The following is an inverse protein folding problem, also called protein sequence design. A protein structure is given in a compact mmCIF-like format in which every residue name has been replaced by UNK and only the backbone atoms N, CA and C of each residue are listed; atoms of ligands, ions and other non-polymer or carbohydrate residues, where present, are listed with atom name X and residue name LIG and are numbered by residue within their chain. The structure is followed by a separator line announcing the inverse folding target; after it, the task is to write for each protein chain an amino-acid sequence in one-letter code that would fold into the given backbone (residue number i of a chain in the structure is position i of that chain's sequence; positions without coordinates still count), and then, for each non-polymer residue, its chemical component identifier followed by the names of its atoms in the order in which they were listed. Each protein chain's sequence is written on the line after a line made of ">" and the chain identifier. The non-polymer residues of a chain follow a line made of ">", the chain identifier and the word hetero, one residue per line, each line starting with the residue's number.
data_IF_358424496324
#
_entry.id   IF_358424496324
#
_cell.length_a   1.000
_cell.length_b   1.000
_cell.length_c   1.000
_cell.angle_alpha   90.00
_cell.angle_beta   90.00
_cell.angle_gamma   90.00
#
_symmetry.space_group_name_H-M   'P 1'
#
loop_
_entity.id
_entity.type
_entity.pdbx_description
1 polymer ?
#
# COMPACT_ATOMS: atom_id res chain seq x y z
N UNK A 1 -5.44 -11.23 -8.05
CA UNK A 1 -5.21 -9.45 -7.40
C UNK A 1 -3.99 -9.55 -7.08
N UNK A 2 -2.59 -9.13 -8.38
CA UNK A 2 -1.67 -9.94 -7.65
C UNK A 2 -0.65 -9.02 -6.67
N UNK A 3 -1.42 -7.67 -6.46
CA UNK A 3 -0.78 -6.79 -4.77
C UNK A 3 -1.27 -7.72 -3.86
N UNK A 4 -2.45 -7.52 -3.61
CA UNK A 4 -2.87 -8.68 -2.43
C UNK A 4 -2.03 -9.95 -2.22
N UNK A 5 -1.83 -10.67 -3.26
CA UNK A 5 -1.18 -11.76 -3.04
C UNK A 5 0.62 -11.52 -2.59
N UNK A 6 1.20 -10.52 -2.67
CA UNK A 6 2.07 -9.80 -2.29
C UNK A 6 2.09 -9.41 -0.84
N UNK A 7 1.00 -8.11 -0.59
CA UNK A 7 1.21 -7.96 0.62
C UNK A 7 0.50 -8.79 1.99
N UNK A 8 -0.23 -10.19 1.45
CA UNK A 8 -0.57 -10.89 2.36
C UNK A 8 0.36 -11.86 2.92
N UNK A 9 1.41 -11.54 2.63
CA UNK A 9 2.56 -12.69 2.94
C UNK A 9 3.33 -11.69 3.89
N UNK A 10 2.86 -10.29 4.11
CA UNK A 10 3.70 -9.16 5.64
C UNK A 10 2.41 -9.39 6.06
N UNK A 11 1.54 -9.98 6.51
CA UNK A 11 0.40 -10.25 7.25
C UNK A 11 1.37 -11.99 8.80
N UNK A 12 2.14 -12.34 7.81
CA UNK A 12 2.86 -13.58 8.92
C UNK A 12 3.45 -12.84 9.82
N UNK A 13 4.15 -11.26 9.55
CA UNK A 13 4.74 -10.23 10.59
C UNK A 13 3.84 -9.87 11.96
N UNK A 14 2.42 -10.07 11.66
CA UNK A 14 1.51 -9.21 12.61
C UNK A 14 1.57 -10.49 13.69
N UNK A 15 1.09 -10.12 15.19
CA UNK A 15 0.51 -11.03 15.66
C UNK A 15 -0.17 -12.07 15.62
N UNK A 16 -0.05 -13.74 15.73
CA UNK A 16 -1.04 -14.79 15.18
C UNK A 16 -2.26 -14.26 15.92
N UNK A 17 -2.68 -13.86 16.44
CA UNK A 17 -3.96 -13.75 16.83
C UNK A 17 -4.60 -12.34 16.10
N UNK A 18 -4.47 -12.20 15.66
CA UNK A 18 -4.31 -10.71 14.73
C UNK A 18 -4.37 -10.43 13.45
N UNK A 19 -3.55 -12.02 12.87
CA UNK A 19 -3.49 -12.16 11.61
C UNK A 19 -4.95 -11.91 10.43
N UNK A 20 -5.59 -12.64 10.79
CA UNK A 20 -7.02 -12.55 10.18
C UNK A 20 -7.61 -11.24 10.34
N UNK A 21 -7.54 -10.39 10.92
CA UNK A 21 -8.05 -8.73 11.09
C UNK A 21 -7.00 -8.13 10.47
N UNK A 22 -5.67 -8.49 10.11
CA UNK A 22 -4.37 -7.83 9.29
C UNK A 22 -5.25 -7.78 7.67
N UNK A 23 -5.26 -9.38 7.36
CA UNK A 23 -5.59 -10.15 6.44
C UNK A 23 -6.84 -9.48 5.16
N UNK A 24 -8.12 -8.99 6.59
CA UNK A 24 -9.34 -8.43 6.24
C UNK A 24 -9.01 -7.15 5.94
N UNK A 25 -8.04 -6.15 6.82
CA UNK A 25 -8.06 -4.43 6.51
C UNK A 25 -7.62 -4.66 4.93
N UNK A 26 -6.23 -5.47 4.61
CA UNK A 26 -5.44 -5.21 3.87
C UNK A 26 -6.91 -5.51 2.50
N UNK A 27 -7.29 -6.62 2.76
CA UNK A 27 -8.37 -6.81 1.72
C UNK A 27 -9.70 -5.54 0.97
N UNK A 28 -9.67 -4.63 2.46
CA UNK A 28 -10.96 -3.81 3.02
C UNK A 28 -9.80 -2.78 1.80
N UNK A 29 -8.67 -2.61 2.32
CA UNK A 29 -7.96 -1.13 1.85
C UNK A 29 -7.99 -1.51 -0.07
N UNK A 30 -7.38 -2.54 -0.51
CA UNK A 30 -7.30 -2.94 -1.80
C UNK A 30 -8.68 -2.81 -2.53
N UNK A 31 -9.32 -3.17 -2.19
CA UNK A 31 -11.20 -2.86 -2.54
C UNK A 31 -11.08 -1.09 -2.25
N UNK A 32 -10.59 -0.92 -1.54
CA UNK A 32 -10.87 0.88 -1.63
C UNK A 32 -10.43 1.68 -2.36
N UNK A 33 -9.14 0.86 -2.94
CA UNK A 33 -8.37 1.30 -3.77
C UNK A 33 -9.07 1.39 -5.09
N UNK A 34 -9.15 0.51 -5.53
CA UNK A 34 -10.21 0.13 -6.70
C UNK A 34 -11.26 0.73 -7.07
N UNK A 35 -12.12 1.09 -5.97
CA UNK A 35 -13.65 1.99 -6.49
C UNK A 35 -12.85 3.53 -6.40
N UNK A 36 -11.78 3.77 -5.69
CA UNK A 36 -11.43 5.55 -5.54
C UNK A 36 -10.48 5.72 -7.32
N UNK A 37 -10.49 4.58 -7.57
CA UNK A 37 -9.61 4.46 -9.65
C UNK A 37 -10.44 3.50 -10.30
N UNK A 38 -11.52 4.13 -11.10
CA UNK A 38 -12.39 3.30 -11.35
C UNK A 38 -12.23 2.89 -12.71
N UNK A 39 -11.32 3.47 -13.51
CA UNK A 39 -10.48 3.09 -14.82
C UNK A 39 -9.53 1.71 -14.30
N UNK A 40 -8.73 2.22 -13.26
CA UNK A 40 -7.22 1.73 -13.16
C UNK A 40 -6.73 2.43 -11.59
N UNK A 41 -6.12 1.19 -10.96
CA UNK A 41 -5.06 1.96 -9.85
C UNK A 41 -3.92 2.32 -10.67
N UNK A 42 -3.23 3.70 -10.47
CA UNK A 42 -1.86 3.84 -11.10
C UNK A 42 -1.00 2.92 -10.16
N UNK A 43 -0.11 2.28 -11.56
CA UNK A 43 0.80 1.59 -10.96
C UNK A 43 2.26 1.54 -10.26
N UNK A 44 2.10 3.17 -10.14
CA UNK A 44 3.08 3.91 -8.55
C UNK A 44 2.34 3.76 -7.62
N UNK A 45 0.73 3.43 -7.22
CA UNK A 45 0.38 3.69 -6.00
C UNK A 45 0.80 2.23 -5.84
N UNK A 46 0.69 1.07 -6.23
CA UNK A 46 0.47 -0.78 -5.77
C UNK A 46 1.89 -0.68 -5.71
N UNK A 47 2.94 -0.43 -6.60
CA UNK A 47 4.28 -0.62 -6.67
C UNK A 47 4.89 0.53 -5.24
N UNK A 48 4.18 1.91 -5.08
CA UNK A 48 5.24 2.46 -4.23
C UNK A 48 4.30 1.16 -2.96
N UNK A 49 3.12 1.11 -2.33
CA UNK A 49 3.03 0.49 -1.22
C UNK A 49 3.48 -0.74 -1.18
N UNK A 50 3.92 -1.55 -2.24
CA UNK A 50 4.45 -3.23 -1.96
C UNK A 50 5.91 -2.74 -1.54
N UNK A 51 6.72 -1.64 -1.74
CA UNK A 51 7.96 -1.78 -1.49
C UNK A 51 8.33 -0.20 -0.38
N UNK A 52 7.67 0.11 0.03
CA UNK A 52 7.52 1.13 1.22
C UNK A 52 7.21 -0.36 2.71
N UNK A 53 6.16 -1.03 2.55
CA UNK A 53 5.60 -1.94 3.33
C UNK A 53 6.29 -2.82 3.76
N UNK A 54 7.31 -3.78 2.56
CA UNK A 54 8.16 -4.45 3.07
C UNK A 54 9.91 -3.80 3.39
N UNK A 55 10.22 -2.43 2.81
CA UNK A 55 11.53 -2.17 3.78
C UNK A 55 11.17 -1.69 5.21
N UNK A 56 9.41 -1.45 5.29
CA UNK A 56 9.40 -1.62 7.23
C UNK A 56 9.33 -3.17 7.19
N UNK A 57 8.65 -3.59 7.16
CA UNK A 57 7.90 -5.07 7.71
C UNK A 57 9.08 -6.12 7.55
N UNK A 58 9.43 -6.27 6.26
CA UNK A 58 9.93 -7.78 5.96
C UNK A 58 10.68 -8.14 6.75
N UNK A 59 12.01 -7.36 7.43
CA UNK A 59 13.09 -7.77 8.20
C UNK A 59 12.46 -7.77 9.51
N UNK A 60 11.07 -7.73 10.20
CA UNK A 60 10.75 -7.48 11.20
C UNK A 60 10.43 -9.27 11.55
N UNK A 61 10.22 -9.73 13.10
CA UNK A 61 10.68 -11.35 13.65
C UNK A 61 8.65 -11.69 13.46
N UNK A 62 8.45 -12.89 12.55
CA UNK A 62 6.81 -13.15 12.48
C UNK A 62 6.59 -13.17 14.13
N UNK A 63 5.19 -12.45 13.74
CA UNK A 63 4.46 -12.13 14.81
C UNK A 63 4.78 -11.27 16.24
N UNK A 64 5.72 -10.34 15.42
CA UNK A 64 6.11 -9.05 16.61
C UNK A 64 5.48 -8.11 16.22
N UNK A 65 4.85 -7.98 14.90
CA UNK A 65 4.15 -6.66 14.79
C UNK A 65 2.98 -6.31 15.16
N UNK A 66 2.24 -5.40 15.82
CA UNK A 66 0.93 -5.42 16.36
C UNK A 66 0.12 -4.41 14.95
N UNK A 67 -1.10 -5.53 15.17
CA UNK A 67 -2.48 -4.64 14.41
C UNK A 67 -2.05 -3.21 13.94
N UNK A 68 -2.55 -2.62 14.74
CA UNK A 68 -2.14 -1.47 14.73
C UNK A 68 -1.03 -0.35 13.79
N UNK A 69 0.05 -1.23 14.33
CA UNK A 69 1.38 -0.57 13.47
C UNK A 69 1.24 -0.78 11.71
N UNK A 70 1.00 -2.16 11.50
CA UNK A 70 0.43 -2.19 10.23
C UNK A 70 -0.57 -1.50 9.65
N UNK A 71 -1.68 -1.64 10.16
CA UNK A 71 -2.69 -0.96 9.62
C UNK A 71 -2.63 0.49 9.32
N UNK A 72 -1.70 0.85 10.47
CA UNK A 72 -1.63 2.62 10.36
C UNK A 72 -0.68 2.97 8.89
N UNK A 73 -0.27 1.96 8.88
CA UNK A 73 0.98 2.15 8.14
C UNK A 73 0.82 2.05 6.34
N UNK A 74 -0.24 0.60 6.73
CA UNK A 74 -0.91 0.66 4.84
C UNK A 74 -1.38 1.72 4.84
N UNK A 75 -2.41 2.32 5.67
CA UNK A 75 -3.71 2.68 5.57
C UNK A 75 -3.21 4.45 5.33
N UNK A 76 -1.98 4.84 5.73
CA UNK A 76 -1.33 6.11 5.89
C UNK A 76 -0.79 6.13 4.24
N UNK A 77 0.44 5.16 3.84
CA UNK A 77 0.60 5.07 2.49
C UNK A 77 -0.34 4.88 1.48
N UNK A 78 -1.68 4.55 1.77
CA UNK A 78 -2.53 4.40 0.79
C UNK A 78 -2.94 5.78 0.49
N UNK A 79 -3.48 6.49 1.40
CA UNK A 79 -3.96 8.06 1.38
C UNK A 79 -2.93 8.65 0.64
N UNK A 80 -1.24 8.70 1.40
CA UNK A 80 -0.62 9.96 0.52
C UNK A 80 -0.31 8.83 -0.86
N UNK A 81 -0.34 8.13 -1.17
CA UNK A 81 -0.01 7.43 -2.87
C UNK A 81 -1.68 8.25 -3.71
N UNK A 82 -2.22 7.69 -3.01
CA UNK A 82 -3.58 8.17 -3.63
C UNK A 82 -3.42 9.67 -4.34
N UNK A 83 -3.56 10.04 -3.30
CA UNK A 83 -2.79 11.97 -3.37
C UNK A 83 -2.09 12.07 -4.14
N UNK A 84 -0.91 11.34 -4.06
CA UNK A 84 0.30 12.18 -5.02
C UNK A 84 0.25 11.54 -6.62
N UNK A 85 -1.06 10.55 -7.16
CA UNK A 85 -1.12 10.33 -8.44
C UNK A 85 -2.24 10.79 -9.09
N UNK A 86 -3.35 11.01 -8.35
CA UNK A 86 -4.65 11.35 -9.24
C UNK A 86 -4.58 12.81 -9.54
N UNK A 87 -4.89 13.21 -10.56
CA UNK A 87 -4.58 14.76 -10.81
C UNK A 87 -6.26 15.29 -10.23
N UNK A 88 -6.90 14.88 -10.33
CA UNK A 88 -8.10 15.01 -9.28
C UNK A 88 -8.14 14.60 -8.05
N UNK A 89 -8.60 15.67 -7.30
CA UNK A 89 -8.43 15.44 -5.41
C UNK A 89 -8.90 14.86 -5.17
N UNK A 90 -8.02 13.85 -4.28
CA UNK A 90 -8.86 12.65 -3.26
C UNK A 90 -8.16 13.10 -2.17
N UNK A 91 -9.37 12.66 -1.25
CA UNK A 91 -9.47 13.53 -0.25
C UNK A 91 -9.12 12.31 1.09
N UNK A 92 -9.24 12.22 2.27
CA UNK A 92 -9.08 11.05 3.43
C UNK A 92 -10.84 10.78 3.48
N UNK A 93 -11.24 11.46 3.50
CA UNK A 93 -13.32 11.37 3.16
C UNK A 93 -13.51 10.28 2.53
N UNK A 94 -12.63 10.15 1.18
CA UNK A 94 -12.90 9.16 0.21
C UNK A 94 -12.61 7.77 0.39
N UNK A 95 -12.10 7.70 1.85
CA UNK A 95 -12.19 6.28 2.37
C UNK A 95 -12.70 5.65 3.54
N UNK A 96 -14.36 5.78 2.87
CA UNK A 96 -15.47 5.54 3.58
C UNK A 96 -15.24 4.20 4.04
N UNK A 97 -14.92 2.94 3.23
CA UNK A 97 -14.84 1.66 3.57
C UNK A 97 -13.75 1.57 5.06
N UNK A 98 -12.64 2.27 5.14
CA UNK A 98 -12.00 2.09 6.36
C UNK A 98 -12.68 3.28 7.60
N UNK A 99 -13.05 4.17 6.99
CA UNK A 99 -13.44 5.17 8.19
C UNK A 99 -14.97 4.77 8.85
N UNK A 100 -15.69 4.14 7.51
CA UNK A 100 -16.95 3.97 8.21
C UNK A 100 -16.78 2.85 8.40
N UNK A 101 -16.31 2.06 8.71
CA UNK A 101 -16.54 0.60 9.38
C UNK A 101 -15.62 0.38 10.73
N UNK A 102 -16.40 0.26 11.93
CA UNK A 102 -16.10 0.13 13.34
C UNK A 102 -14.78 -1.43 13.65
N UNK A 103 -14.61 -2.14 12.85
CA UNK A 103 -13.56 -3.01 12.86
C UNK A 103 -12.27 -2.60 11.90
N UNK A 104 -12.22 -1.64 10.99
CA UNK A 104 -11.27 -0.76 10.34
C UNK A 104 -10.33 0.31 11.71
N UNK A 105 -11.59 0.82 11.72
CA UNK A 105 -11.44 1.77 12.96
C UNK A 105 -10.69 1.46 14.10
N UNK A 106 -11.00 0.02 14.53
CA UNK A 106 -10.87 -0.45 15.10
C UNK A 106 -9.03 -0.99 15.49
N UNK A 107 -8.93 -1.45 13.96
CA UNK A 107 -7.47 -1.94 13.67
C UNK A 107 -6.65 -0.89 13.47
N UNK A 108 -6.82 0.78 12.91
CA UNK A 108 -6.46 2.01 13.33
C UNK A 108 -6.10 2.10 14.89
N UNK A 109 -6.95 2.07 15.86
CA UNK A 109 -6.60 2.20 17.25
C UNK A 109 -7.08 3.74 17.38
N UNK A 110 -8.11 3.99 16.30
CA UNK A 110 -8.35 5.74 16.31
C UNK A 110 -9.11 5.66 17.87
N UNK A 111 -8.86 6.79 18.74
CA UNK A 111 -9.43 7.32 20.13
C UNK A 111 -10.82 7.42 19.53
N UNK A 112 -11.94 7.72 20.85
CA UNK A 112 -13.63 7.59 20.64
C UNK A 112 -13.26 9.43 20.97
N UNK A 113 -12.36 9.94 21.35
CA UNK A 113 -12.65 11.21 22.00
C UNK A 113 -11.87 12.33 20.70
N UNK A 114 -11.77 11.70 19.26
CA UNK A 114 -10.72 12.69 18.19
C UNK A 114 -11.72 12.30 17.07
N UNK A 115 -12.00 13.58 16.67
CA UNK A 115 -12.49 12.99 15.45
C UNK A 115 -11.68 12.11 14.32
N UNK A 116 -11.98 11.21 13.58
CA UNK A 116 -11.70 10.15 12.54
C UNK A 116 -11.01 10.87 11.62
N UNK A 117 -11.57 11.58 11.03
CA UNK A 117 -10.80 12.73 10.01
C UNK A 117 -9.04 13.07 10.63
N UNK A 118 -9.60 13.73 11.37
CA UNK A 118 -8.24 14.73 12.44
C UNK A 118 -7.17 13.48 12.88
N UNK A 119 -7.48 11.89 12.83
CA UNK A 119 -6.30 11.11 13.66
C UNK A 119 -5.80 11.13 12.28
N UNK A 120 -6.88 10.35 10.87
CA UNK A 120 -5.87 10.49 9.81
C UNK A 120 -5.04 11.54 9.35
N UNK A 121 -5.74 12.72 9.11
CA UNK A 121 -4.40 13.77 8.83
C UNK A 121 -3.30 13.83 9.48
N UNK A 122 -3.42 13.26 10.96
CA UNK A 122 -2.16 13.21 11.72
C UNK A 122 -1.36 12.10 11.32
N UNK A 123 -1.89 10.78 11.12
CA UNK A 123 -1.67 9.63 10.43
C UNK A 123 -0.82 9.77 9.27
N UNK A 124 -1.29 10.49 8.41
CA UNK A 124 -0.84 10.85 6.83
C UNK A 124 0.38 11.84 6.87
N UNK A 125 0.27 12.89 7.84
CA UNK A 125 1.53 13.83 8.18
C UNK A 125 2.81 13.00 8.52
N UNK A 126 2.33 11.99 9.67
CA UNK A 126 3.69 11.24 10.04
C UNK A 126 3.97 9.92 9.56
N UNK A 127 3.59 9.76 8.71
CA UNK A 127 3.72 9.04 7.23
C UNK A 127 4.44 9.12 6.29
N UNK A 128 4.06 10.54 5.99
CA UNK A 128 5.09 11.61 4.48
C UNK A 128 6.30 12.32 5.43
N UNK A 129 5.76 12.37 6.51
CA UNK A 129 7.81 12.95 6.95
C UNK A 129 8.41 11.71 6.87
N UNK A 130 8.09 10.38 7.14
CA UNK A 130 8.74 9.28 7.63
C UNK A 130 9.24 8.48 6.40
N UNK A 131 8.71 8.53 5.91
CA UNK A 131 9.23 8.26 3.94
C UNK A 131 9.86 9.03 3.22
N UNK A 132 10.15 10.44 4.29
CA UNK A 132 10.94 11.37 3.51
C UNK A 132 10.73 12.22 2.14
N UNK A 133 8.70 12.51 2.16
CA UNK A 133 8.34 12.90 0.83
C UNK A 133 8.37 11.46 -0.24
N UNK A 134 9.11 10.56 -0.04
CA UNK A 134 9.75 9.78 -1.44
C UNK A 134 8.60 8.83 -1.82
N UNK A 135 8.08 9.09 -2.53
CA UNK A 135 6.43 8.66 -2.91
C UNK A 135 6.73 7.89 -4.16
N UNK A 136 8.23 7.50 -4.64
CA UNK A 136 8.63 6.65 -6.01
C UNK A 136 8.58 5.52 -5.48
N UNK A 137 8.74 4.51 -6.20
CA UNK A 137 8.68 2.91 -5.82
C UNK A 137 9.93 2.79 -6.41
N UNK A 138 10.69 1.79 -5.03
CA UNK A 138 12.26 1.29 -5.60
C UNK A 138 11.80 -0.07 -6.53
N UNK A 139 12.30 -0.08 -7.81
CA UNK A 139 11.69 -1.04 -8.70
C UNK A 139 12.61 -2.48 -8.48
N UNK A 140 13.31 -2.20 -8.03
CA UNK A 140 15.01 -3.10 -8.09
C UNK A 140 14.38 -3.95 -6.49
N UNK A 141 14.62 -3.03 -5.98
CA UNK A 141 13.51 -3.78 -4.55
C UNK A 141 12.08 -4.62 -4.66
N UNK A 142 11.36 -4.32 -5.74
CA UNK A 142 10.22 -5.11 -5.73
C UNK A 142 10.59 -6.02 -6.89
N UNK A 143 11.61 -5.92 -7.54
CA UNK A 143 12.13 -7.11 -8.35
C UNK A 143 12.46 -8.55 -7.18
N UNK A 144 13.48 -7.94 -6.12
CA UNK A 144 13.99 -8.93 -5.09
C UNK A 144 12.57 -9.88 -4.29
N UNK A 145 11.55 -8.83 -4.17
CA UNK A 145 10.45 -9.34 -3.68
C UNK A 145 9.70 -10.52 -4.44
N UNK A 146 9.66 -9.76 -5.57
CA UNK A 146 8.98 -11.06 -6.16
C UNK A 146 9.80 -12.26 -6.54
N UNK A 147 10.99 -11.96 -6.93
CA UNK A 147 12.06 -13.47 -6.97
C UNK A 147 12.08 -14.36 -5.37
N UNK A 148 11.79 -13.19 -4.18
CA UNK A 148 11.98 -14.10 -2.82
C UNK A 148 10.30 -15.33 -2.85
N UNK A 149 9.46 -14.32 -3.56
CA UNK A 149 8.03 -15.10 -3.38
C UNK A 149 7.51 -16.16 -4.19
N UNK A 150 8.38 -16.72 -5.39
CA UNK A 150 8.55 -17.26 -5.86
C UNK A 150 7.08 -17.86 -6.40
N UNK A 151 6.23 -17.14 -6.66
CA UNK A 151 4.80 -17.49 -7.21
C UNK A 151 4.45 -16.75 -8.91
N UNK A 152 4.76 -18.08 -9.73
CA UNK A 152 4.57 -17.60 -11.00
C UNK A 152 3.12 -16.79 -11.18
N UNK A 153 1.82 -17.23 -10.34
CA UNK A 153 0.44 -16.24 -10.64
C UNK A 153 0.88 -14.98 -10.59
N UNK A 154 1.56 -14.32 -9.69
CA UNK A 154 1.89 -13.09 -9.39
C UNK A 154 2.55 -12.46 -10.60
N UNK A 155 3.86 -13.09 -10.88
CA UNK A 155 4.07 -12.49 -12.70
C UNK A 155 3.50 -12.29 -13.70
N UNK A 156 2.27 -13.43 -13.77
CA UNK A 156 1.16 -13.54 -14.64
C UNK A 156 0.07 -12.23 -14.20
N UNK A 157 -0.39 -11.69 -13.81
CA UNK A 157 -1.20 -11.08 -13.01
C UNK A 157 -0.44 -9.76 -13.34
N UNK A 158 0.79 -9.23 -12.83
CA UNK A 158 1.33 -7.98 -12.86
C UNK A 158 1.78 -7.96 -14.22
N UNK A 159 2.25 -8.77 -15.30
CA UNK A 159 2.30 -8.89 -16.92
C UNK A 159 1.06 -8.48 -17.49
N UNK A 160 -0.25 -9.12 -16.82
CA UNK A 160 -1.29 -8.77 -17.81
C UNK A 160 -1.85 -7.71 -17.25
N UNK A 161 -1.83 -6.99 -15.92
CA UNK A 161 -2.18 -5.62 -15.22
C UNK A 161 -1.31 -4.82 -16.42
N UNK A 162 -0.10 -4.86 -16.03
CA UNK A 162 0.94 -3.91 -17.35
C UNK A 162 -0.04 -3.54 -18.54
N UNK A 163 0.39 -4.65 -19.25
CA UNK A 163 -0.25 -4.68 -20.81
C UNK A 163 -1.13 -4.09 -20.81
N UNK A 164 -2.25 -4.24 -19.92
CA UNK A 164 -4.02 -3.97 -20.42
C UNK A 164 -3.54 -2.17 -20.00
N UNK A 165 -2.27 -1.78 -19.30
CA UNK A 165 -2.07 -0.36 -19.43
C UNK A 165 -1.13 0.27 -20.10
N UNK A 166 -1.87 1.29 -21.51
CA UNK A 166 -1.32 1.45 -22.30
C UNK A 166 -0.43 2.54 -22.16
N UNK A 167 0.78 2.02 -21.50
CA UNK A 167 1.58 2.79 -20.82
C UNK A 167 3.02 3.22 -21.73
N UNK A 168 2.95 4.21 -22.70
CA UNK A 168 4.05 5.12 -23.21
C UNK A 168 5.31 5.45 -21.84
N UNK A 169 5.52 4.79 -21.27
CA UNK A 169 6.57 4.30 -20.32
C UNK A 169 7.79 4.09 -20.42
N UNK A 170 8.89 4.03 -20.94
CA UNK A 170 10.30 3.37 -20.93
C UNK A 170 10.30 2.82 -19.55
N UNK A 171 10.16 3.78 -18.75
CA UNK A 171 10.46 3.12 -17.15
C UNK A 171 9.89 1.84 -16.66
N UNK A 172 9.03 1.67 -17.16
CA UNK A 172 7.93 0.69 -17.03
C UNK A 172 8.23 -0.95 -17.84
N UNK A 173 8.62 0.04 -19.34
CA UNK A 173 8.90 -0.90 -19.59
C UNK A 173 10.62 -2.30 -19.69
N UNK A 174 11.37 -1.47 -18.77
CA UNK A 174 12.42 -2.23 -18.40
C UNK A 174 11.68 -2.92 -17.58
N UNK A 175 10.83 -2.37 -16.54
CA UNK A 175 10.57 -3.16 -15.23
C UNK A 175 10.13 -4.56 -15.27
N UNK A 176 9.29 -4.16 -16.55
CA UNK A 176 8.73 -5.14 -17.10
C UNK A 176 9.16 -6.35 -17.69
N UNK A 177 10.32 -6.10 -18.52
CA UNK A 177 11.08 -6.90 -19.28
C UNK A 177 11.94 -7.62 -18.58
N UNK A 178 12.71 -6.84 -16.95
CA UNK A 178 12.62 -8.00 -15.77
C UNK A 178 11.81 -9.23 -15.52
N UNK A 179 10.73 -7.95 -14.87
CA UNK A 179 9.70 -9.34 -14.55
C UNK A 179 9.64 -10.76 -15.20
N UNK A 180 9.27 -10.74 -17.03
CA UNK A 180 9.31 -11.38 -17.78
C UNK A 180 10.39 -12.73 -17.67
N UNK A 181 11.57 -11.53 -18.15
CA UNK A 181 12.66 -12.59 -17.23
C UNK A 181 12.89 -13.45 -16.27
N UNK A 182 12.17 -13.20 -14.84
CA UNK A 182 11.90 -13.89 -13.93
C UNK A 182 11.30 -15.28 -14.00
N UNK A 183 10.12 -14.55 -14.66
CA UNK A 183 8.78 -15.74 -15.45
C UNK A 183 9.70 -16.41 -15.81
N UNK A 184 10.33 -16.33 -17.22
CA UNK A 184 10.87 -17.62 -17.87
C UNK A 184 12.10 -18.16 -17.33
N UNK A 185 12.88 -17.85 -16.06
CA UNK A 185 13.43 -18.47 -15.38
C UNK A 185 13.24 -19.41 -14.50
N UNK A 186 12.01 -19.30 -14.38
CA UNK A 186 10.92 -19.63 -13.59
C UNK A 186 10.63 -21.08 -14.68
N UNK A 187 10.01 -20.88 -15.45
CA UNK A 187 9.34 -21.89 -16.47
C UNK A 187 10.40 -22.81 -17.24
N UNK A 188 11.55 -22.57 -17.38
CA UNK A 188 12.67 -23.38 -17.95
C UNK A 188 13.40 -23.89 -16.71
N UNK A 189 13.14 -25.15 -16.26
CA UNK A 189 14.06 -25.57 -15.12
C UNK A 189 15.94 -26.22 -15.50
N UNK A 190 15.90 -25.89 -14.44
CA UNK A 190 17.73 -25.69 -14.51
C UNK A 190 18.00 -27.17 -15.20
N UNK A 191 17.93 -27.51 -16.16
CA UNK A 191 18.55 -28.52 -17.38
C UNK A 191 19.53 -28.53 -16.50
N UNK A 192 19.25 -29.85 -15.71
CA UNK A 192 21.06 -29.76 -14.76
C UNK A 192 21.74 -29.84 -15.86
N UNK A 193 23.43 -29.61 -15.27
CA UNK A 193 24.07 -29.48 -15.32
C UNK A 193 24.71 -31.28 -15.42
N UNK A 194 24.16 -31.88 -16.10
CA UNK A 194 24.59 -33.41 -16.37
C UNK A 194 25.74 -32.82 -16.88
N UNK A 195 26.67 -33.01 -15.88
CA UNK A 195 28.24 -33.43 -16.05
C UNK A 195 28.25 -34.55 -17.23
N UNK A 196 28.09 -34.41 -18.25
CA UNK A 196 28.19 -35.50 -19.48
C UNK A 196 29.85 -36.12 -19.14
N UNK A 197 29.99 -37.21 -18.76
CA UNK A 197 31.19 -37.76 -18.92
C UNK A 197 31.18 -37.99 -20.12
N UNK A 198 32.42 -37.68 -20.72
CA UNK A 198 32.75 -37.56 -22.05
C UNK A 198 33.30 -38.93 -22.50
N UNK A 199 32.17 -39.18 -23.29
CA UNK A 199 31.79 -40.99 -23.47
C UNK A 199 31.95 -40.40 -25.12
N UNK A 200 32.65 -41.16 -25.62
CA UNK A 200 33.53 -41.65 -26.71
C UNK A 200 32.10 -42.27 -27.56
N UNK A 201 31.27 -42.02 -28.36
CA UNK A 201 30.37 -42.39 -29.03
C UNK A 201 31.10 -43.88 -29.75
N UNK A 202 30.50 -44.98 -29.24
CA UNK A 202 30.27 -46.34 -30.24
C UNK A 202 28.65 -46.31 -30.38
N UNK A 203 28.39 -45.99 -31.46
CA UNK A 203 26.79 -46.52 -31.88
C UNK A 203 26.35 -48.12 -31.51
N UNK A 204 25.51 -48.54 -31.07
CA UNK A 204 25.11 -49.43 -31.69
C UNK A 204 23.63 -49.21 -32.16
N UNK A 205 22.67 -50.19 -32.83
CA UNK A 205 21.80 -49.77 -34.00
C UNK A 205 20.23 -50.08 -33.07
N UNK A 206 19.00 -49.84 -33.32
CA UNK A 206 18.00 -49.79 -33.38
C UNK A 206 17.09 -50.95 -31.88
N UNK A 207 16.10 -51.13 -31.09
CA UNK A 207 15.29 -51.79 -31.43
C UNK A 207 14.19 -51.22 -30.23
N UNK A 208 13.11 -50.77 -31.06
CA UNK A 208 11.33 -50.54 -30.48
C UNK A 208 11.28 -51.47 -29.25
N UNK A 209 10.51 -50.64 -28.00
CA UNK A 209 9.56 -50.90 -27.77
C UNK A 209 8.28 -50.09 -26.81
N UNK A 210 7.03 -49.45 -27.30
CA UNK A 210 6.12 -49.21 -26.10
C UNK A 210 6.20 -49.42 -25.01
N UNK A 211 6.11 -48.83 -23.83
CA UNK A 211 4.73 -48.63 -22.97
C UNK A 211 4.80 -47.26 -22.59
N UNK A 212 3.63 -47.08 -22.01
CA UNK A 212 2.72 -45.80 -21.26
C UNK A 212 2.81 -45.44 -19.85
N UNK A 213 2.70 -44.40 -19.27
CA UNK A 213 2.36 -44.24 -17.98
C UNK A 213 1.52 -42.70 -17.68
N UNK A 214 0.65 -43.49 -17.18
CA UNK A 214 -0.67 -42.41 -16.87
C UNK A 214 0.30 -40.95 -15.89
N UNK A 215 -0.40 -39.66 -16.60
CA UNK A 215 -0.13 -38.47 -15.46
C UNK A 215 -1.24 -38.25 -14.82
N UNK A 216 -1.67 -38.46 -13.72
CA UNK A 216 -3.07 -37.98 -13.13
C UNK A 216 -2.89 -36.17 -12.73
N UNK A 217 -3.67 -35.49 -13.63
CA UNK A 217 -3.66 -34.26 -13.07
C UNK A 217 -4.57 -34.19 -11.48
N UNK A 218 -3.79 -33.30 -10.67
CA UNK A 218 -4.11 -32.78 -9.51
C UNK A 218 -5.72 -31.75 -9.15
N UNK A 219 -6.44 -31.98 -9.06
CA UNK A 219 -7.42 -30.93 -8.79
C UNK A 219 -7.25 -29.52 -8.45
N UNK A 220 -7.13 -28.34 -9.47
CA UNK A 220 -7.23 -27.20 -9.06
C UNK A 220 -8.61 -27.00 -8.22
N UNK A 221 -8.34 -26.26 -6.90
CA UNK A 221 -9.63 -26.10 -6.32
C UNK A 221 -9.93 -24.38 -6.63
N UNK A 222 -11.36 -24.42 -6.97
CA UNK A 222 -12.02 -23.60 -7.09
C UNK A 222 -12.80 -22.73 -5.98
N UNK A 223 -11.93 -21.87 -5.94
CA UNK A 223 -12.40 -20.56 -5.26
C UNK A 223 -13.51 -19.44 -5.88
N UNK A 224 -14.74 -19.34 -5.23
CA UNK A 224 -15.17 -18.41 -5.93
C UNK A 224 -15.53 -17.14 -6.17
N UNK A 225 -14.42 -16.14 -6.42
CA UNK A 225 -14.61 -14.89 -5.93
C UNK A 225 -13.91 -14.19 -7.39
N UNK A 226 -15.07 -13.41 -7.81
CA UNK A 226 -15.28 -12.01 -8.46
C UNK A 226 -15.37 -12.18 -10.28
N UNK A 227 -16.82 -12.82 -10.60
CA UNK A 227 -17.43 -12.49 -11.83
C UNK A 227 -18.06 -10.80 -11.38
N UNK A 228 -16.88 -10.22 -12.18
CA UNK A 228 -17.25 -8.68 -12.37
C UNK A 228 -18.44 -8.62 -13.46
N UNK A 229 -19.71 -7.96 -13.51
CA UNK A 229 -20.75 -7.40 -14.47
C UNK A 229 -19.96 -6.80 -15.78
N UNK A 230 -19.42 -7.34 -17.16
CA UNK A 230 -19.69 -6.23 -18.39
C UNK A 230 -20.43 -5.28 -17.81
N UNK A 231 -19.67 -3.82 -17.76
CA UNK A 231 -20.18 -2.68 -18.22
C UNK A 231 -19.85 -1.87 -19.59
N UNK A 232 -20.73 -1.67 -20.35
CA UNK A 232 -20.60 -1.52 -21.73
C UNK A 232 -19.54 0.01 -21.57
N UNK A 233 -18.50 0.27 -21.77
CA UNK A 233 -18.17 1.84 -21.92
C UNK A 233 -18.41 2.46 -23.16
N UNK A 234 -19.65 3.01 -23.53
CA UNK A 234 -19.79 4.53 -24.27
C UNK A 234 -19.64 5.39 -22.98
N UNK A 235 -18.32 6.29 -23.45
CA UNK A 235 -18.43 7.76 -23.20
C UNK A 235 -17.15 8.01 -22.80
N UNK A 236 -16.53 8.76 -23.98
CA UNK A 236 -15.96 9.41 -23.41
C UNK A 236 -13.84 9.43 -23.11
N UNK A 237 -13.13 8.69 -23.74
CA UNK A 237 -11.91 8.24 -23.18
C UNK A 237 -11.31 10.02 -23.54
N UNK A 238 -10.95 10.52 -23.14
CA UNK A 238 -9.54 11.81 -22.45
C UNK A 238 -9.04 10.63 -21.70
N UNK A 239 -7.21 10.06 -22.57
CA UNK A 239 -6.27 9.54 -22.54
C UNK A 239 -5.97 10.47 -21.32
N UNK A 240 -5.66 9.51 -20.16
CA UNK A 240 -5.21 10.13 -18.61
C UNK A 240 -3.66 10.03 -18.88
N UNK A 241 -3.28 11.45 -18.63
CA UNK A 241 -2.06 11.63 -19.19
C UNK A 241 -1.39 11.70 -17.44
N UNK A 242 -1.08 10.66 -17.66
CA UNK A 242 0.34 10.74 -16.10
C UNK A 242 0.90 11.51 -15.74
N UNK A 243 0.99 12.27 -14.83
CA UNK A 243 1.86 13.55 -14.38
C UNK A 243 3.28 13.21 -14.90
N UNK A 244 4.01 13.55 -15.49
CA UNK A 244 5.71 13.67 -15.68
C UNK A 244 6.54 13.95 -14.36
N UNK A 245 7.71 13.09 -14.36
CA UNK A 245 9.08 13.01 -13.20
C UNK A 245 8.66 14.63 -13.24
N UNK A 246 9.04 15.85 -14.18
CA UNK A 246 9.20 17.12 -13.86
C UNK A 246 7.82 18.11 -13.30
N UNK A 247 6.53 17.37 -13.98
CA UNK A 247 5.00 17.86 -13.27
C UNK A 247 5.35 17.45 -11.84
N UNK A 248 5.53 16.20 -11.10
CA UNK A 248 5.37 15.81 -9.97
C UNK A 248 6.64 16.98 -9.03
N UNK A 249 7.33 16.97 -9.77
CA UNK A 249 8.93 17.41 -9.24
C UNK A 249 8.51 19.06 -9.00
N UNK A 250 7.54 20.07 -10.30
CA UNK A 250 7.44 21.40 -10.12
C UNK A 250 6.24 21.48 -9.08
N UNK A 251 5.61 20.46 -9.16
CA UNK A 251 4.05 20.63 -7.54
C UNK A 251 4.71 20.89 -6.18
N UNK A 252 6.20 20.52 -5.93
CA UNK A 252 6.57 20.32 -4.44
C UNK A 252 5.53 19.40 -3.83
N UNK A 253 6.08 18.02 -3.50
CA UNK A 253 4.83 17.65 -2.62
C UNK A 253 4.91 18.36 -1.23
N UNK A 254 5.80 18.86 -0.77
CA UNK A 254 5.89 19.80 0.35
C UNK A 254 4.69 20.59 0.14
N UNK A 255 4.88 21.81 -1.51
CA UNK A 255 3.66 22.77 -1.47
C UNK A 255 2.29 22.49 -2.13
N UNK A 256 2.43 21.20 -2.72
CA UNK A 256 1.35 20.51 -2.50
C UNK A 256 0.63 20.51 -1.31
N UNK A 257 1.16 19.82 -0.30
CA UNK A 257 0.71 19.14 1.09
C UNK A 257 0.09 20.59 2.06
N UNK A 258 1.32 21.39 1.86
CA UNK A 258 1.46 22.59 2.82
C UNK A 258 0.08 23.32 2.45
N UNK A 259 -0.14 23.44 0.88
CA UNK A 259 -1.77 24.28 0.80
C UNK A 259 -2.81 23.80 1.19
N UNK A 260 -2.63 22.64 1.40
CA UNK A 260 -4.01 21.83 2.09
C UNK A 260 -4.41 22.28 3.45
N UNK A 261 -2.76 22.47 4.14
CA UNK A 261 -2.86 22.55 5.65
C UNK A 261 -3.26 24.21 5.89
N UNK A 262 -2.47 25.01 5.50
CA UNK A 262 -2.97 26.79 4.93
C UNK A 262 -4.26 26.93 4.83
N UNK A 263 -5.35 26.61 4.57
CA UNK A 263 -6.66 26.99 4.23
C UNK A 263 -7.34 26.78 5.35
N UNK A 264 -6.85 26.18 6.67
CA UNK A 264 -8.37 25.46 7.92
C UNK A 264 -7.44 26.61 9.13
N UNK A 265 -6.53 27.10 9.27
CA UNK A 265 -6.57 28.02 10.24
C UNK A 265 -6.48 28.85 10.36
N UNK A 266 -7.93 29.83 10.40
CA UNK A 266 -8.76 30.98 10.44
C UNK A 266 -7.60 31.64 11.72
N UNK A 267 -7.29 32.70 11.33
CA UNK A 267 -6.08 33.11 12.32
C UNK A 267 -7.35 33.40 13.71
N UNK A 268 -7.50 32.78 14.62
CA UNK A 268 -8.31 33.21 15.93
C UNK A 268 -7.88 34.52 16.28
N UNK A 269 -8.31 35.60 15.73
CA UNK A 269 -8.02 37.12 16.36
C UNK A 269 -8.78 37.42 18.14
N UNK A 270 -7.47 37.26 18.28
CA UNK A 270 -7.82 37.26 20.04
C UNK A 270 -9.03 38.81 20.10
N UNK A 271 -10.15 38.50 20.80
CA UNK A 271 -10.87 39.54 21.22
C UNK A 271 -10.41 40.42 21.52
N UNK A 272 -10.91 41.84 21.30
CA UNK A 272 -10.28 42.93 21.59
C UNK A 272 -10.55 43.07 23.30
N UNK A 273 -9.68 42.91 24.20
CA UNK A 273 -10.11 43.54 25.04
C UNK A 273 -10.49 44.93 25.62
N UNK A 274 -11.79 44.92 25.98
CA UNK A 274 -12.76 45.98 26.53
C UNK A 274 -11.88 46.74 27.69
N UNK A 275 -11.37 47.79 27.71
CA UNK A 275 -10.99 49.14 28.57
C UNK A 275 -12.31 49.27 29.43
N UNK A 276 -12.53 48.55 30.93
CA UNK A 276 -13.41 48.80 31.79
C UNK A 276 -12.64 49.19 32.95
N UNK A 277 -12.75 50.49 33.14
CA UNK A 277 -11.73 51.00 33.98
C UNK A 277 -12.63 50.65 35.23
N UNK A 278 -12.91 50.89 36.34
CA UNK A 278 -13.17 50.99 37.53
C UNK A 278 -12.97 50.08 39.10
N UNK A 279 -12.68 50.97 39.68
CA UNK A 279 -12.60 51.38 41.06
C UNK A 279 -11.72 50.58 41.97
N UNK A 280 -10.93 51.75 42.63
CA UNK A 280 -10.54 51.03 44.68
C UNK A 280 -11.21 50.97 45.11
N UNK A 281 -11.12 49.99 45.62
CA UNK A 281 -11.13 50.16 47.60
C UNK A 281 -10.02 48.91 48.46
N UNK A 282 -8.82 49.86 48.73
CA UNK A 282 -8.80 49.64 50.18
C UNK A 282 -8.77 48.51 50.74
N UNK A 283 -6.93 48.32 51.35
CA UNK A 283 -7.19 47.98 52.65
C UNK A 283 -8.60 47.53 53.77
N UNK A 284 -7.20 46.23 54.43
CA UNK A 284 -7.41 45.52 55.53
C UNK A 284 -6.78 44.09 55.94
N UNK A 285 -6.39 43.59 57.37
CA UNK A 285 -5.14 42.73 57.01
C UNK A 285 -5.71 41.33 58.23
N UNK A 286 -4.89 40.27 57.85
CA UNK A 286 -4.40 39.07 59.02
C UNK A 286 -5.43 38.55 59.92
N UNK A 287 -5.26 37.19 60.32
CA UNK A 287 -5.05 36.03 61.10
C UNK A 287 -5.55 34.78 60.64
N UNK A 288 -4.29 34.20 60.70
CA UNK A 288 -3.77 33.32 61.99
C UNK A 288 -4.35 31.70 62.10
N UNK A 289 -3.55 30.75 61.84
CA UNK A 289 -3.68 29.77 62.46
C UNK A 289 -4.93 28.97 62.04
N UNK A 290 -4.79 27.27 62.01
CA UNK A 290 -3.69 26.34 63.27
C UNK A 290 -4.23 25.00 62.85
N UNK A 291 -3.16 24.15 62.93
CA UNK A 291 -3.58 22.96 63.21
C UNK A 291 -4.42 22.25 63.21
N UNK A 292 -4.45 20.62 63.02
CA UNK A 292 -4.86 19.31 63.99
C UNK A 292 -5.74 18.44 63.19
N UNK A 293 -4.65 17.49 62.23
CA UNK A 293 -4.48 16.21 62.60
C UNK A 293 -5.44 15.44 63.49
N UNK A 294 -6.23 14.65 63.01
CA UNK A 294 -6.90 13.09 63.26
C UNK A 294 -7.44 12.47 61.46
#
# INVERSE_FOLDING_TARGET
>A
MWVYNILIALTSKVKETEREKAASFLATLILQLNDLFPNSVPPQVYLTLIDKMYKKHEQAKDGSIPLKEFACDLFALAIILSKATDEDAIYIEDFKRILHTPAQLQALDFSLGLSVITQAKTLERIELIRIDYQVKPDLDHILEILKQLNDLSIHVDLISYFRNLIVESELFDHFLSQVYAQYRCHLIPPTGQTNFPSFKRKCPEKETNDNASLYKKPLINQHPFLIRPRVNPSHCTLAKRYLSRKEFIQLSPLAFFESQYLVNESPLLPPASEESSGKKIDDGPKASGLSRIF
#
